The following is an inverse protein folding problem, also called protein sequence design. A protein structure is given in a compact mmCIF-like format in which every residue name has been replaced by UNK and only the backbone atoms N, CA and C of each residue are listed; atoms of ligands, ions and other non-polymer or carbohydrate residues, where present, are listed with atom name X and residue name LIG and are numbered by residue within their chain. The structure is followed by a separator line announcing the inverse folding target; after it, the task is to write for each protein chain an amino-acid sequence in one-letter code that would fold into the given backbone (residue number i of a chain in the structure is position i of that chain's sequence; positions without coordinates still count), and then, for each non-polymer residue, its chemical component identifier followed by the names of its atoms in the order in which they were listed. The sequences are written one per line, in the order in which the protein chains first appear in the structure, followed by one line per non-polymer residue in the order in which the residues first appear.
data_IF_807223732747
#
_entry.id   IF_807223732747
#
_cell.length_a   1.000
_cell.length_b   1.000
_cell.length_c   1.000
_cell.angle_alpha   90.00
_cell.angle_beta   90.00
_cell.angle_gamma   90.00
#
_symmetry.space_group_name_H-M   'P 1'
#
loop_
_entity.id
_entity.type
_entity.pdbx_description
1 polymer ?
#
# COMPACT_ATOMS: atom_id res chain seq x y z
N UNK A 1 -33.74 -42.39 -25.07
CA UNK A 1 -33.84 -43.06 -26.05
C UNK A 1 -32.93 -42.71 -27.29
N UNK A 2 -32.13 -43.36 -27.82
CA UNK A 2 -31.63 -43.42 -28.76
C UNK A 2 -30.47 -45.00 -29.12
N UNK A 3 -31.32 -45.53 -30.03
CA UNK A 3 -31.11 -46.87 -30.42
C UNK A 3 -29.44 -47.83 -30.28
N UNK A 4 -29.85 -48.68 -29.53
CA UNK A 4 -29.17 -49.60 -29.84
C UNK A 4 -29.21 -50.81 -31.32
N UNK A 5 -27.85 -51.10 -31.59
CA UNK A 5 -27.62 -51.94 -33.04
C UNK A 5 -26.94 -53.12 -32.86
N UNK A 6 -27.63 -54.05 -32.44
CA UNK A 6 -27.29 -55.22 -32.44
C UNK A 6 -26.73 -55.67 -34.40
N UNK A 7 -26.10 -56.28 -34.64
CA UNK A 7 -25.39 -56.87 -36.10
C UNK A 7 -24.97 -58.30 -35.27
N UNK A 8 -25.17 -59.59 -35.60
CA UNK A 8 -25.41 -60.67 -35.46
C UNK A 8 -24.87 -61.63 -36.62
N UNK A 9 -23.97 -62.33 -36.63
CA UNK A 9 -23.09 -63.04 -37.86
C UNK A 9 -21.78 -62.78 -37.85
N UNK A 10 -21.24 -64.02 -38.31
CA UNK A 10 -21.31 -65.45 -38.88
C UNK A 10 -20.19 -66.24 -37.57
N UNK A 11 -20.63 -67.44 -37.29
CA UNK A 11 -19.61 -69.00 -37.06
C UNK A 11 -18.62 -69.10 -38.16
N UNK A 12 -17.35 -69.22 -38.28
CA UNK A 12 -16.47 -69.77 -38.69
C UNK A 12 -15.63 -70.88 -37.42
N UNK A 13 -15.92 -72.02 -37.36
CA UNK A 13 -14.99 -72.50 -36.79
C UNK A 13 -13.53 -72.91 -37.29
N UNK A 14 -12.77 -72.78 -36.46
CA UNK A 14 -11.28 -73.20 -36.88
C UNK A 14 -10.78 -73.66 -35.71
N UNK A 15 -9.89 -74.57 -35.15
CA UNK A 15 -9.33 -75.23 -34.44
C UNK A 15 -7.71 -74.14 -34.35
N UNK A 16 -7.59 -74.22 -33.11
CA UNK A 16 -6.32 -73.13 -32.40
C UNK A 16 -6.48 -73.14 -31.20
N UNK A 17 -5.69 -73.92 -30.50
CA UNK A 17 -4.99 -73.81 -29.33
C UNK A 17 -5.62 -72.54 -28.07
N UNK A 18 -5.96 -73.28 -26.71
CA UNK A 18 -6.94 -72.49 -26.01
C UNK A 18 -5.69 -71.91 -25.15
N UNK A 19 -5.23 -70.70 -25.47
CA UNK A 19 -4.17 -69.89 -24.35
C UNK A 19 -5.86 -69.17 -22.95
N UNK A 20 -5.37 -69.25 -22.00
CA UNK A 20 -6.32 -68.68 -21.31
C UNK A 20 -6.32 -66.64 -21.52
N UNK A 21 -7.23 -66.37 -21.95
CA UNK A 21 -7.83 -65.23 -22.43
C UNK A 21 -7.44 -64.27 -21.29
N UNK A 22 -6.87 -63.81 -20.62
CA UNK A 22 -6.90 -62.66 -19.13
C UNK A 22 -7.67 -61.64 -20.13
N UNK A 23 -9.09 -61.70 -20.01
CA UNK A 23 -9.39 -59.81 -20.57
C UNK A 23 -9.51 -58.80 -18.67
N UNK A 24 -8.16 -58.30 -19.19
CA UNK A 24 -8.21 -56.86 -18.68
C UNK A 24 -9.07 -56.00 -19.19
N UNK A 25 -10.29 -55.56 -18.13
CA UNK A 25 -11.19 -54.61 -18.34
C UNK A 25 -10.19 -53.56 -18.34
N UNK A 26 -10.43 -52.57 -19.40
CA UNK A 26 -10.23 -51.28 -19.70
C UNK A 26 -10.89 -50.45 -19.26
N UNK A 27 -9.95 -49.87 -17.99
CA UNK A 27 -10.55 -48.74 -17.45
C UNK A 27 -11.28 -47.65 -18.23
N UNK A 28 -12.54 -47.20 -17.79
CA UNK A 28 -12.86 -46.33 -17.88
C UNK A 28 -13.13 -45.11 -17.28
N UNK A 29 -12.31 -44.34 -17.73
CA UNK A 29 -11.98 -42.27 -17.30
C UNK A 29 -13.32 -41.63 -17.63
N UNK A 30 -14.18 -41.18 -16.93
CA UNK A 30 -14.81 -40.03 -17.59
C UNK A 30 -14.62 -38.65 -16.95
N UNK A 31 -14.42 -37.54 -17.10
CA UNK A 31 -13.54 -35.83 -17.24
C UNK A 31 -15.05 -35.34 -16.86
N UNK A 32 -15.18 -34.58 -15.80
CA UNK A 32 -15.81 -33.18 -15.59
C UNK A 32 -15.09 -32.15 -15.96
N UNK A 33 -15.57 -30.76 -16.52
CA UNK A 33 -14.43 -29.74 -16.48
C UNK A 33 -15.54 -28.52 -15.93
N UNK A 34 -14.97 -27.27 -15.30
CA UNK A 34 -15.35 -26.73 -14.18
C UNK A 34 -14.89 -25.29 -15.36
N UNK A 35 -15.24 -24.29 -15.26
CA UNK A 35 -15.35 -23.24 -15.46
C UNK A 35 -14.99 -21.62 -14.66
N UNK A 36 -14.03 -20.72 -14.37
CA UNK A 36 -14.16 -19.47 -13.18
C UNK A 36 -13.75 -18.07 -14.33
N UNK A 37 -14.39 -17.21 -14.02
CA UNK A 37 -13.64 -16.68 -14.44
C UNK A 37 -13.46 -15.16 -13.68
N UNK A 38 -12.38 -14.16 -13.70
CA UNK A 38 -12.21 -13.20 -12.66
C UNK A 38 -12.08 -12.08 -13.92
N UNK A 39 -12.51 -10.62 -12.86
CA UNK A 39 -12.17 -9.24 -13.71
C UNK A 39 -11.33 -8.33 -11.96
N UNK A 40 -10.55 -7.58 -13.19
CA UNK A 40 -9.33 -6.51 -12.52
C UNK A 40 -10.36 -6.22 -11.32
N UNK A 41 -9.74 -5.93 -10.20
CA UNK A 41 -10.04 -4.97 -9.14
C UNK A 41 -9.73 -3.78 -9.00
N UNK A 42 -10.10 -2.92 -7.67
CA UNK A 42 -9.11 -1.57 -7.87
C UNK A 42 -7.81 -1.20 -7.80
N UNK A 43 -7.24 0.23 -7.57
CA UNK A 43 -6.25 0.29 -7.01
C UNK A 43 -6.52 1.91 -6.73
N UNK A 44 -5.78 1.97 -5.46
CA UNK A 44 -6.36 2.66 -4.32
C UNK A 44 -5.47 2.91 -2.84
N UNK A 45 -5.28 4.42 -3.10
CA UNK A 45 -4.55 5.22 -1.41
C UNK A 45 -5.64 4.95 -0.56
N UNK A 46 -5.43 4.61 0.68
CA UNK A 46 -6.23 4.93 1.65
C UNK A 46 -8.24 4.51 1.91
N UNK A 47 -8.33 3.13 0.96
CA UNK A 47 -9.28 3.27 0.95
C UNK A 47 -10.38 3.10 2.11
N UNK A 48 -11.73 4.06 2.07
CA UNK A 48 -12.07 3.69 3.61
C UNK A 48 -13.53 2.13 3.45
N UNK A 49 -12.62 1.38 4.46
CA UNK A 49 -12.34 0.15 4.74
C UNK A 49 -13.08 -0.20 5.99
N UNK A 50 -13.09 0.89 6.88
CA UNK A 50 -13.87 0.98 7.93
C UNK A 50 -12.58 0.63 9.47
N UNK A 51 -11.30 0.72 8.97
CA UNK A 51 -10.08 0.54 9.81
C UNK A 51 -9.71 1.87 10.46
N UNK A 52 -10.09 2.71 10.92
CA UNK A 52 -9.42 4.07 10.99
C UNK A 52 -7.83 3.99 11.71
N UNK A 53 -7.13 2.84 11.85
CA UNK A 53 -5.94 2.80 12.88
C UNK A 53 -4.69 3.29 11.46
N UNK A 54 -4.82 2.66 10.69
CA UNK A 54 -4.03 2.92 9.04
C UNK A 54 -5.05 3.81 8.54
N UNK A 55 -4.80 5.01 8.86
CA UNK A 55 -5.37 6.10 7.73
C UNK A 55 -4.14 7.90 7.77
N UNK A 56 -4.24 7.94 6.73
CA UNK A 56 -3.53 9.56 6.79
C UNK A 56 -4.29 10.63 7.66
N UNK A 57 -3.61 11.25 8.72
CA UNK A 57 -4.52 12.57 9.48
C UNK A 57 -4.46 13.36 8.60
N UNK A 58 -5.72 13.34 8.50
CA UNK A 58 -6.28 15.38 8.74
C UNK A 58 -5.60 16.01 9.32
N UNK A 59 -5.27 16.03 10.45
CA UNK A 59 -4.66 17.35 10.66
C UNK A 59 -3.51 16.81 11.73
N UNK A 60 -2.25 17.68 11.77
CA UNK A 60 -1.13 17.79 12.67
C UNK A 60 -1.07 19.15 13.30
N UNK A 61 -1.73 18.78 14.56
CA UNK A 61 -1.97 19.54 15.48
C UNK A 61 -0.27 19.84 16.30
N UNK A 62 0.61 20.61 15.86
CA UNK A 62 1.71 20.82 16.93
C UNK A 62 1.54 21.62 18.24
N UNK A 63 0.45 22.20 18.54
CA UNK A 63 0.15 23.21 19.64
C UNK A 63 -0.01 24.42 19.20
N UNK A 64 0.24 24.89 20.62
CA UNK A 64 0.18 26.91 20.93
C UNK A 64 1.39 26.85 21.51
N UNK A 65 2.80 27.91 21.12
CA UNK A 65 3.60 28.38 21.85
C UNK A 65 4.28 29.22 21.78
N UNK A 66 4.50 30.08 22.85
CA UNK A 66 5.01 31.30 23.19
C UNK A 66 6.19 31.57 22.24
N UNK A 67 6.34 32.53 21.20
CA UNK A 67 7.65 33.47 20.77
C UNK A 67 8.87 33.13 21.79
N UNK A 68 9.71 32.58 21.04
CA UNK A 68 11.09 32.80 22.16
C UNK A 68 12.30 33.01 20.98
N UNK A 69 13.00 33.43 21.33
CA UNK A 69 14.69 33.63 20.73
C UNK A 69 15.55 32.86 21.16
N UNK A 70 15.64 31.63 21.42
CA UNK A 70 16.94 31.20 22.63
C UNK A 70 17.36 29.81 22.21
N UNK A 71 16.13 29.41 21.39
CA UNK A 71 17.14 27.70 21.00
C UNK A 71 16.17 26.79 20.27
N UNK A 72 16.86 26.32 18.91
CA UNK A 72 15.87 25.14 17.78
C UNK A 72 14.48 24.30 19.26
N UNK A 73 13.44 23.97 18.43
CA UNK A 73 12.26 23.89 18.96
C UNK A 73 11.63 22.27 18.18
N UNK A 74 11.53 20.87 19.22
CA UNK A 74 11.48 19.99 17.68
C UNK A 74 9.92 20.07 18.91
N UNK A 75 8.85 20.26 17.83
CA UNK A 75 7.38 19.67 18.25
C UNK A 75 6.96 18.94 17.85
N UNK A 76 6.18 18.15 18.44
CA UNK A 76 5.34 16.58 18.16
C UNK A 76 4.27 16.76 18.13
N UNK A 77 3.41 16.61 16.44
CA UNK A 77 2.43 16.31 16.54
C UNK A 77 1.13 15.62 17.60
N UNK A 78 0.22 16.50 18.15
CA UNK A 78 -0.54 15.50 18.99
C UNK A 78 -2.10 15.75 18.76
N UNK A 79 -3.13 14.94 19.42
CA UNK A 79 -4.43 14.80 18.62
C UNK A 79 -5.34 15.84 19.43
N UNK A 80 -4.97 17.05 20.66
CA UNK A 80 -5.60 17.70 20.36
C UNK A 80 -4.15 18.97 20.89
N UNK A 81 -3.04 18.93 20.33
CA UNK A 81 -2.11 20.01 19.98
C UNK A 81 -1.76 20.62 22.01
N UNK A 82 -1.27 19.04 22.76
CA UNK A 82 -1.17 19.45 23.93
C UNK A 82 0.22 18.91 24.23
N UNK A 83 0.88 19.26 24.68
CA UNK A 83 1.97 19.02 25.15
C UNK A 83 1.63 17.92 26.40
N UNK A 84 2.54 16.30 26.16
CA UNK A 84 2.08 14.97 26.77
C UNK A 84 1.20 14.60 26.67
N UNK A 85 0.28 14.89 25.56
CA UNK A 85 -0.85 14.29 25.13
C UNK A 85 -0.76 13.20 23.87
N UNK A 86 -1.82 12.69 23.54
CA UNK A 86 -1.59 11.75 23.24
C UNK A 86 -1.06 11.73 21.57
N UNK A 87 0.21 10.72 20.74
CA UNK A 87 1.32 11.48 19.66
C UNK A 87 -0.14 11.30 18.51
N UNK A 88 -0.02 12.08 17.65
CA UNK A 88 -1.12 12.09 16.31
C UNK A 88 -0.22 10.61 15.50
N UNK A 89 -1.02 9.88 15.56
CA UNK A 89 -0.32 8.33 14.74
C UNK A 89 -1.34 8.35 13.31
N UNK A 90 -0.72 7.65 12.45
CA UNK A 90 -1.49 7.15 11.27
C UNK A 90 -1.15 6.05 10.44
N UNK A 91 -1.13 5.88 9.09
CA UNK A 91 -1.02 4.85 8.40
C UNK A 91 -1.42 5.62 6.87
N UNK A 92 -0.70 4.57 6.13
CA UNK A 92 -1.15 4.41 4.85
C UNK A 92 -1.48 2.82 4.44
N UNK A 93 -2.56 2.64 3.44
CA UNK A 93 -2.94 1.60 2.88
C UNK A 93 -2.82 1.96 1.50
N UNK A 94 -1.87 1.34 0.66
CA UNK A 94 -2.13 1.21 -0.84
C UNK A 94 -2.73 -0.13 -1.21
N UNK A 95 -3.54 0.02 -2.08
CA UNK A 95 -4.23 -1.70 -2.29
C UNK A 95 -4.46 -1.72 -3.97
N UNK A 96 -3.79 -2.46 -4.45
CA UNK A 96 -3.45 -3.22 -6.02
C UNK A 96 -4.22 -4.52 -6.17
N UNK A 97 -6.17 -4.34 -6.70
CA UNK A 97 -6.47 -5.53 -6.97
C UNK A 97 -6.36 -5.65 -8.50
N UNK A 98 -5.53 -5.25 -9.15
CA UNK A 98 -5.37 -5.12 -10.85
C UNK A 98 -5.37 -6.29 -10.94
N UNK A 99 -4.47 -7.73 -10.82
CA UNK A 99 -4.01 -8.17 -10.91
C UNK A 99 -2.99 -8.65 -12.47
N UNK A 100 -2.44 -7.35 -12.46
CA UNK A 100 -1.80 -6.90 -13.90
C UNK A 100 -0.25 -7.31 -13.62
N UNK A 101 -0.05 -7.32 -11.99
CA UNK A 101 1.54 -7.18 -11.67
C UNK A 101 2.13 -5.40 -12.07
N UNK A 102 1.43 -4.73 -12.38
CA UNK A 102 2.22 -3.55 -12.78
C UNK A 102 2.40 -2.88 -11.45
N UNK A 103 3.93 -2.16 -11.73
CA UNK A 103 4.35 -1.17 -10.72
C UNK A 103 3.89 -0.05 -10.46
N UNK A 104 4.01 0.35 -9.22
CA UNK A 104 3.52 1.29 -8.57
C UNK A 104 4.65 2.26 -7.90
N UNK A 105 4.13 3.20 -7.13
CA UNK A 105 4.91 4.23 -6.27
C UNK A 105 3.96 5.42 -5.92
N UNK A 106 4.47 5.39 -4.62
CA UNK A 106 3.81 6.46 -3.73
C UNK A 106 4.14 7.42 -3.22
N UNK A 107 4.38 8.50 -3.50
CA UNK A 107 4.74 9.81 -2.66
C UNK A 107 4.62 11.02 -2.65
N UNK A 108 5.06 11.69 -1.69
CA UNK A 108 4.47 12.62 -0.51
C UNK A 108 5.55 14.21 -1.15
N UNK A 109 4.85 15.05 -1.19
CA UNK A 109 5.17 17.07 -1.54
C UNK A 109 4.46 17.39 -0.23
N UNK A 110 5.41 18.22 0.69
CA UNK A 110 5.09 19.67 1.47
C UNK A 110 5.30 20.39 0.62
N UNK A 111 3.58 21.18 0.38
CA UNK A 111 3.58 22.03 -0.49
C UNK A 111 4.06 23.22 -0.31
N UNK A 112 4.49 23.60 0.52
CA UNK A 112 5.25 25.06 1.18
C UNK A 112 6.07 25.10 2.89
N UNK A 113 6.29 25.67 2.65
CA UNK A 113 6.96 26.12 4.01
C UNK A 113 5.37 26.25 4.90
N UNK A 114 5.49 25.80 6.95
CA UNK A 114 4.53 26.34 7.34
C UNK A 114 4.55 27.86 6.86
N UNK A 115 3.14 28.48 7.39
CA UNK A 115 3.32 29.87 6.95
C UNK A 115 1.87 30.40 7.34
N UNK A 116 1.77 31.41 7.77
CA UNK A 116 0.85 32.63 8.09
C UNK A 116 0.09 33.28 6.78
N UNK A 117 1.06 33.62 5.88
CA UNK A 117 0.38 34.56 4.48
C UNK A 117 1.91 34.17 3.74
N UNK A 118 1.88 33.77 2.50
CA UNK A 118 2.73 34.39 1.76
C UNK A 118 4.33 35.18 2.08
N UNK A 119 3.98 36.14 2.66
CA UNK A 119 5.40 36.85 3.32
C UNK A 119 5.81 36.43 4.76
N UNK A 120 4.75 35.89 5.33
CA UNK A 120 5.73 35.43 6.81
C UNK A 120 5.56 33.75 6.85
N UNK A 121 6.60 33.57 6.93
CA UNK A 121 7.19 31.73 6.51
C UNK A 121 8.09 31.10 7.95
N UNK A 122 7.96 29.90 8.56
CA UNK A 122 8.91 29.48 9.06
C UNK A 122 10.09 28.83 8.12
N UNK A 123 10.68 29.63 7.57
CA UNK A 123 11.60 29.11 6.71
C UNK A 123 12.67 28.34 7.51
N UNK A 124 13.14 27.57 6.77
CA UNK A 124 14.34 25.73 7.14
C UNK A 124 13.39 25.39 8.72
N UNK A 125 12.34 25.64 8.77
CA UNK A 125 11.43 24.42 9.44
C UNK A 125 11.44 23.14 9.08
N UNK A 126 11.46 22.32 9.55
CA UNK A 126 11.69 20.81 8.96
C UNK A 126 10.59 20.07 9.22
N UNK A 127 9.86 19.81 8.33
CA UNK A 127 8.56 18.62 8.89
C UNK A 127 9.10 17.23 8.39
N UNK A 128 9.36 16.44 9.42
CA UNK A 128 9.67 15.08 9.71
C UNK A 128 8.25 14.28 10.16
N UNK A 129 8.54 12.42 9.32
CA UNK A 129 7.50 11.71 9.56
C UNK A 129 8.39 10.19 10.16
N UNK A 130 8.08 9.66 11.51
CA UNK A 130 8.68 8.55 11.86
C UNK A 130 7.77 7.49 11.13
N UNK A 131 8.32 6.74 10.55
CA UNK A 131 8.03 5.44 9.86
C UNK A 131 7.69 4.53 10.44
N UNK A 132 6.94 3.67 10.61
CA UNK A 132 6.87 2.36 11.20
C UNK A 132 7.07 1.13 10.51
N UNK A 133 6.37 -0.11 11.04
CA UNK A 133 6.20 -1.03 10.58
C UNK A 133 4.98 -1.04 9.27
N UNK A 134 5.64 -1.79 8.24
CA UNK A 134 5.51 -2.43 6.78
C UNK A 134 4.68 -3.76 6.87
N UNK A 135 3.94 -3.84 6.64
CA UNK A 135 2.74 -5.34 6.52
C UNK A 135 1.76 -5.23 5.60
N UNK A 136 1.77 -6.58 4.67
CA UNK A 136 1.58 -6.24 2.83
C UNK A 136 0.79 -7.97 2.96
N UNK A 137 -0.56 -8.18 2.79
CA UNK A 137 -0.94 -8.84 3.34
C UNK A 137 -1.34 -9.90 1.76
N UNK A 138 0.14 -10.42 1.46
CA UNK A 138 0.09 -11.39 0.38
C UNK A 138 1.32 -12.53 0.21
N UNK A 139 1.33 -13.51 -0.38
CA UNK A 139 2.55 -14.64 -0.33
C UNK A 139 3.67 -13.86 -0.65
N UNK A 140 3.85 -12.58 -1.51
CA UNK A 140 4.60 -12.52 -2.17
C UNK A 140 5.55 -11.05 -1.71
N UNK A 141 6.58 -10.56 -2.43
CA UNK A 141 7.62 -10.03 -1.67
C UNK A 141 6.78 -8.48 -1.26
N UNK A 142 7.85 -7.98 0.06
CA UNK A 142 6.88 -6.37 0.08
C UNK A 142 7.67 -5.48 -0.42
N UNK A 143 6.72 -4.28 -0.45
CA UNK A 143 6.65 -3.35 -1.14
C UNK A 143 7.93 -2.63 -0.87
N UNK A 144 9.42 -1.84 -1.08
CA UNK A 144 10.09 -0.86 -1.14
C UNK A 144 9.37 0.11 -0.04
N UNK A 145 10.32 0.65 1.04
CA UNK A 145 10.00 1.43 2.17
C UNK A 145 11.53 2.56 1.81
N UNK A 146 10.79 3.93 1.36
CA UNK A 146 12.26 5.10 1.63
C UNK A 146 11.52 6.29 2.46
N UNK A 147 12.68 6.39 3.60
CA UNK A 147 13.89 5.97 3.31
C UNK A 147 14.52 4.31 3.96
N UNK A 148 13.34 4.01 4.70
CA UNK A 148 13.25 2.55 4.89
C UNK A 148 12.44 2.57 6.48
N UNK A 149 11.74 1.54 7.08
CA UNK A 149 11.15 1.47 8.37
C UNK A 149 12.17 1.65 9.30
N UNK A 150 10.85 2.00 10.34
CA UNK A 150 11.71 3.00 11.71
C UNK A 150 12.40 3.26 11.06
N UNK A 151 12.43 4.15 10.16
CA UNK A 151 13.36 5.76 9.78
C UNK A 151 12.76 6.69 9.64
N UNK A 152 12.91 7.92 9.94
CA UNK A 152 12.62 9.04 9.95
C UNK A 152 12.59 9.27 8.23
N UNK A 153 11.41 10.30 7.42
CA UNK A 153 11.42 11.32 6.20
C UNK A 153 11.64 12.51 6.52
N UNK A 154 12.15 13.32 5.94
CA UNK A 154 12.18 14.50 6.24
C UNK A 154 12.01 15.11 5.33
N UNK A 155 11.17 15.94 4.82
CA UNK A 155 10.53 16.90 3.89
C UNK A 155 10.95 18.21 3.45
N UNK A 156 11.40 18.53 2.10
CA UNK A 156 11.73 19.92 1.88
C UNK A 156 10.16 20.40 1.37
N UNK A 157 9.89 21.76 1.89
CA UNK A 157 9.06 22.43 0.79
C UNK A 157 9.11 22.20 -0.61
N UNK A 158 8.39 22.00 -1.39
CA UNK A 158 7.99 21.56 -3.59
C UNK A 158 8.50 20.45 -4.28
N UNK A 159 9.39 19.61 -2.96
CA UNK A 159 10.07 18.10 -3.09
C UNK A 159 9.41 17.09 -3.12
N UNK A 160 8.96 16.62 -4.04
CA UNK A 160 8.45 15.07 -4.03
C UNK A 160 9.26 14.23 -3.30
N UNK A 161 9.04 13.30 -2.09
CA UNK A 161 9.48 12.28 -1.52
C UNK A 161 8.79 11.02 -1.88
N UNK A 162 9.80 9.86 -2.47
CA UNK A 162 8.90 8.76 -2.49
C UNK A 162 9.17 8.04 -1.00
N UNK A 163 7.89 7.32 -0.84
CA UNK A 163 7.89 6.11 0.64
C UNK A 163 7.83 5.04 -0.30
N UNK A 164 6.73 4.96 -0.95
CA UNK A 164 6.90 3.28 -1.44
C UNK A 164 6.79 2.89 -2.76
N UNK A 165 7.35 2.22 -3.15
CA UNK A 165 8.09 1.51 -4.39
C UNK A 165 7.50 -0.18 -4.39
N UNK A 166 6.31 0.18 -5.54
CA UNK A 166 6.32 -1.60 -5.84
C UNK A 166 6.72 -2.35 -7.10
N UNK A 167 7.43 -3.16 -7.27
CA UNK A 167 7.63 -3.54 -8.94
C UNK A 167 7.01 -5.29 -8.55
N UNK A 168 6.78 -5.63 -10.33
CA UNK A 168 6.37 -7.01 -10.36
C UNK A 168 5.45 -7.73 -9.38
N UNK A 169 6.09 -8.35 -8.71
CA UNK A 169 5.19 -9.67 -7.71
C UNK A 169 5.03 -8.55 -6.63
N UNK A 170 5.45 -7.36 -6.20
CA UNK A 170 5.68 -6.77 -4.90
C UNK A 170 4.13 -5.69 -5.42
N UNK A 171 3.38 -5.93 -6.72
CA UNK A 171 2.66 -4.90 -6.75
C UNK A 171 1.07 -4.85 -6.25
N UNK A 172 1.11 -6.43 -6.31
CA UNK A 172 -0.09 -7.00 -6.21
C UNK A 172 -0.96 -6.40 -4.54
N UNK A 173 -1.87 -7.01 -4.17
CA UNK A 173 -2.70 -6.17 -2.65
C UNK A 173 -2.81 -5.76 -2.03
N UNK A 174 -2.47 -5.77 -0.73
CA UNK A 174 -3.03 -4.81 0.23
C UNK A 174 -1.68 -4.39 0.99
N UNK A 175 -0.92 -3.17 0.98
CA UNK A 175 0.18 -2.73 1.62
C UNK A 175 -0.54 -1.71 2.94
N UNK A 176 0.60 -2.11 3.97
CA UNK A 176 -0.15 -1.03 5.18
C UNK A 176 1.46 -0.67 5.75
N UNK A 177 1.30 0.83 5.77
CA UNK A 177 2.79 1.52 6.11
C UNK A 177 2.15 2.47 7.58
N UNK A 178 2.57 1.88 8.99
CA UNK A 178 2.45 2.52 9.97
C UNK A 178 3.26 3.88 9.89
N UNK A 179 2.55 5.57 10.33
CA UNK A 179 3.23 6.54 10.99
C UNK A 179 3.48 6.06 11.96
N UNK A 180 4.81 6.79 12.57
CA UNK A 180 4.27 6.22 14.35
C UNK A 180 4.48 7.79 15.32
N UNK A 181 5.09 9.22 14.25
CA UNK A 181 4.65 10.75 14.90
C UNK A 181 5.00 11.07 13.70
N UNK A 182 4.77 12.55 13.69
CA UNK A 182 5.15 13.96 12.93
C UNK A 182 5.59 14.65 13.70
N UNK A 183 6.67 15.32 13.26
CA UNK A 183 7.94 15.84 13.73
C UNK A 183 7.93 17.03 13.20
N UNK A 184 7.72 18.53 13.98
CA UNK A 184 8.18 19.73 13.48
C UNK A 184 9.54 20.74 13.78
N UNK A 185 10.79 20.45 13.59
CA UNK A 185 12.21 21.25 13.94
C UNK A 185 11.86 22.68 13.75
N UNK A 186 12.08 23.57 14.33
CA UNK A 186 11.99 24.87 14.06
C UNK A 186 13.15 25.12 14.60
N UNK A 187 13.97 26.13 13.89
CA UNK A 187 15.58 26.48 13.73
C UNK A 187 14.97 28.10 14.80
N UNK A 188 16.24 28.27 15.84
CA UNK A 188 16.47 29.34 17.19
C UNK A 188 16.46 30.49 16.13
N UNK A 189 16.75 30.85 14.74
CA UNK A 189 16.79 31.91 13.93
C UNK A 189 15.65 32.28 13.09
N UNK A 190 14.74 31.41 12.88
CA UNK A 190 13.47 31.43 12.38
C UNK A 190 12.76 32.62 12.54
N UNK A 191 12.40 33.67 11.87
CA UNK A 191 11.33 35.05 12.01
C UNK A 191 9.81 34.63 12.53
N UNK A 192 10.02 34.07 13.67
CA UNK A 192 8.34 33.91 14.70
C UNK A 192 7.52 34.88 14.58
N UNK A 193 6.60 35.31 14.27
CA UNK A 193 5.73 36.30 14.06
C UNK A 193 4.29 35.47 14.58
N UNK A 194 3.64 36.46 15.07
CA UNK A 194 2.27 36.06 16.30
C UNK A 194 1.17 35.55 15.06
N UNK A 195 0.58 34.34 15.31
CA UNK A 195 0.06 34.07 14.17
C UNK A 195 -0.12 32.49 14.06
N UNK A 196 -1.16 31.63 13.33
CA UNK A 196 -1.38 30.25 12.83
C UNK A 196 -0.47 30.08 11.77
N UNK A 197 0.63 29.30 11.40
CA UNK A 197 1.13 28.79 10.24
C UNK A 197 1.04 27.50 10.11
N UNK A 198 0.22 27.19 8.95
CA UNK A 198 -0.05 25.80 8.10
C UNK A 198 0.48 25.80 7.21
N UNK A 199 0.56 24.16 7.05
CA UNK A 199 1.23 23.47 5.54
C UNK A 199 0.21 23.02 4.92
N UNK A 200 0.94 22.23 3.51
CA UNK A 200 -0.15 21.30 3.30
C UNK A 200 0.42 19.89 2.55
N UNK A 201 -0.06 18.75 2.63
CA UNK A 201 0.36 17.39 2.18
C UNK A 201 -0.24 17.18 1.07
N UNK A 202 0.20 16.85 -0.03
CA UNK A 202 -0.29 16.35 -1.25
C UNK A 202 0.20 15.21 -1.55
N UNK A 203 -0.40 13.57 -1.16
CA UNK A 203 -0.27 12.38 -1.42
C UNK A 203 -0.28 12.20 -2.95
N UNK A 204 0.44 11.11 -3.86
CA UNK A 204 0.03 11.10 -4.69
C UNK A 204 0.44 9.39 -5.13
N UNK A 205 -0.19 8.61 -5.27
CA UNK A 205 -0.32 7.52 -6.02
C UNK A 205 0.12 7.12 -7.36
N UNK A 206 0.68 6.68 -7.79
CA UNK A 206 1.35 6.66 -9.66
C UNK A 206 0.88 5.45 -9.86
N UNK A 207 0.67 5.40 -10.89
CA UNK A 207 0.30 3.83 -11.67
C UNK A 207 1.76 3.74 -12.90
N UNK A 208 2.47 2.74 -12.67
CA UNK A 208 3.70 2.57 -13.03
C UNK A 208 5.05 2.90 -12.14
N UNK A 209 6.22 2.60 -12.70
CA UNK A 209 7.27 3.88 -12.07
C UNK A 209 7.25 5.18 -13.09
N UNK A 210 6.90 6.26 -12.01
CA UNK A 210 7.55 7.84 -12.37
C UNK A 210 8.54 7.79 -12.48
N UNK A 211 9.59 8.26 -13.69
CA UNK A 211 10.64 7.84 -14.21
C UNK A 211 12.19 7.61 -13.62
#
# INVERSE_FOLDING_TARGET
MKKMKLVLGILVATFGVASPLTVLAADTTDGTNGEVAFTPGDFTLNPDDGDASYRLPTDLNFGSHKIGQRSSEILIARKDGVVGGEITKGGIIVRDDRGNGESWSLTVTQDDWFKIDDSTKLENAELSFNIGELIHHTTTEKPKVSPGVNSSLVFKPGEAVSILEANGSQAAGETLLALESFELAIPANADKKVGTYTTSLTWTLNDGTTP
#
